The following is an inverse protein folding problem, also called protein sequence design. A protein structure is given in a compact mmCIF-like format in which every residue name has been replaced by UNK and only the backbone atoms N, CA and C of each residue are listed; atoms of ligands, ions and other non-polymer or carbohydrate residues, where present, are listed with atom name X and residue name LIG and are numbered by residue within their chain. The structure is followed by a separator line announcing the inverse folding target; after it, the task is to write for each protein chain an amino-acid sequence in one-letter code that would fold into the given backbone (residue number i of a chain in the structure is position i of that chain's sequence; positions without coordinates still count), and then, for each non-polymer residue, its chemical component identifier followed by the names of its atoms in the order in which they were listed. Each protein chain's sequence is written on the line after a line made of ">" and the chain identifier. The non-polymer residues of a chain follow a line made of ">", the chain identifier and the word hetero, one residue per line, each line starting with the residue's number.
data_IF_341584567030
#
_entry.id   IF_341584567030
#
_cell.length_a   1.000
_cell.length_b   1.000
_cell.length_c   1.000
_cell.angle_alpha   90.00
_cell.angle_beta   90.00
_cell.angle_gamma   90.00
#
_symmetry.space_group_name_H-M   'P 1'
#
loop_
_entity.id
_entity.type
_entity.pdbx_description
1 polymer ?
#
# COMPACT_ATOMS: atom_id res chain seq x y z
N UNK A 1 1.67 -60.30 7.26
CA UNK A 1 2.27 -58.83 7.43
C UNK A 1 2.75 -58.12 6.10
N UNK A 2 1.40 -57.26 5.69
CA UNK A 2 1.20 -56.73 4.12
C UNK A 2 1.79 -55.81 4.51
N UNK A 3 2.86 -54.95 4.15
CA UNK A 3 3.10 -53.55 4.39
C UNK A 3 2.32 -53.19 3.09
N UNK A 4 1.52 -52.22 3.22
CA UNK A 4 0.69 -50.94 2.51
C UNK A 4 1.65 -49.92 2.57
N UNK A 5 2.45 -49.48 1.46
CA UNK A 5 3.13 -48.54 0.47
C UNK A 5 2.22 -47.75 0.56
N UNK A 6 1.61 -46.66 1.52
CA UNK A 6 1.11 -45.85 0.64
C UNK A 6 1.86 -44.54 -0.14
N UNK A 7 1.31 -45.31 -1.16
CA UNK A 7 1.55 -44.26 -2.34
C UNK A 7 0.64 -43.03 -2.67
N UNK A 8 1.79 -42.45 -1.85
CA UNK A 8 1.49 -40.92 -1.54
C UNK A 8 1.66 -40.09 -3.32
N UNK A 9 0.68 -40.43 -4.47
CA UNK A 9 1.14 -39.61 -5.30
C UNK A 9 0.46 -38.13 -5.41
N UNK A 10 1.83 -37.16 -5.12
CA UNK A 10 2.09 -36.04 -5.05
C UNK A 10 1.10 -35.40 -6.66
N UNK A 11 0.32 -35.26 -6.07
CA UNK A 11 -1.01 -34.91 -7.02
C UNK A 11 -0.45 -33.20 -7.41
N UNK A 12 0.09 -32.92 -8.89
CA UNK A 12 0.72 -31.76 -9.15
C UNK A 12 -0.53 -30.56 -8.97
N UNK A 13 -0.52 -29.77 -8.40
CA UNK A 13 -1.57 -28.91 -8.09
C UNK A 13 -1.83 -27.60 -8.92
N UNK A 14 -3.10 -27.52 -9.97
CA UNK A 14 -3.33 -26.65 -10.81
C UNK A 14 -3.62 -25.25 -10.39
N UNK A 15 -3.35 -24.45 -11.18
CA UNK A 15 -3.01 -22.92 -10.97
C UNK A 15 -3.83 -22.28 -12.13
N UNK A 16 -5.09 -21.47 -11.82
CA UNK A 16 -6.20 -20.33 -12.52
C UNK A 16 -5.56 -19.13 -12.05
N UNK A 17 -5.22 -18.46 -13.30
CA UNK A 17 -4.94 -17.33 -13.24
C UNK A 17 -6.59 -16.59 -13.23
N UNK A 18 -6.65 -15.81 -12.59
CA UNK A 18 -7.88 -15.20 -11.83
C UNK A 18 -7.52 -13.44 -11.64
N UNK A 19 -8.13 -12.83 -12.65
CA UNK A 19 -7.73 -11.30 -12.51
C UNK A 19 -9.39 -10.49 -13.31
N UNK A 20 -9.59 -9.46 -13.04
CA UNK A 20 -10.04 -8.44 -13.71
C UNK A 20 -9.57 -7.34 -14.81
N UNK A 21 -9.88 -7.19 -16.02
CA UNK A 21 -9.34 -6.22 -16.92
C UNK A 21 -9.74 -5.10 -17.45
N UNK A 22 -9.23 -4.32 -17.91
CA UNK A 22 -10.00 -3.17 -18.43
C UNK A 22 -9.19 -2.05 -19.24
N UNK A 23 -8.99 -2.04 -20.56
CA UNK A 23 -7.99 -1.64 -21.52
C UNK A 23 -6.49 -1.81 -20.78
N UNK A 24 -5.89 -2.89 -21.32
CA UNK A 24 -4.77 -3.12 -20.59
C UNK A 24 -4.11 -3.68 -21.47
N UNK A 25 -4.08 -3.87 -23.21
CA UNK A 25 -3.52 -3.83 -24.38
C UNK A 25 -1.91 -3.68 -24.55
N UNK A 26 -0.97 -2.75 -23.93
CA UNK A 26 -0.38 -2.52 -23.66
C UNK A 26 1.11 -3.38 -23.07
N UNK A 27 -0.02 -4.01 -21.60
CA UNK A 27 1.16 -4.82 -20.77
C UNK A 27 0.57 -6.04 -20.80
N UNK A 28 -0.97 -6.46 -21.10
CA UNK A 28 -1.28 -7.56 -21.12
C UNK A 28 -0.44 -8.81 -21.60
N UNK A 29 0.37 -8.91 -22.35
CA UNK A 29 0.97 -9.92 -22.61
C UNK A 29 2.26 -10.15 -21.54
N UNK A 30 2.97 -8.99 -21.30
CA UNK A 30 3.75 -8.43 -20.00
C UNK A 30 3.72 -9.56 -18.83
N UNK A 31 2.55 -9.33 -18.24
CA UNK A 31 1.43 -10.01 -16.74
C UNK A 31 1.65 -11.71 -17.51
N UNK A 32 0.74 -11.81 -18.46
CA UNK A 32 0.87 -13.22 -18.81
C UNK A 32 1.69 -13.90 -19.25
N UNK A 33 2.70 -13.81 -19.53
CA UNK A 33 4.35 -14.27 -19.96
C UNK A 33 4.32 -14.58 -18.40
N UNK A 34 4.19 -13.87 -17.36
CA UNK A 34 5.10 -13.88 -16.35
C UNK A 34 4.72 -14.99 -15.59
N UNK A 35 3.65 -15.39 -15.26
CA UNK A 35 2.82 -16.17 -14.99
C UNK A 35 2.54 -17.62 -15.77
N UNK A 36 3.67 -17.59 -16.98
CA UNK A 36 3.27 -18.75 -18.03
C UNK A 36 3.88 -19.83 -17.50
N UNK A 37 5.01 -20.01 -16.93
CA UNK A 37 5.88 -21.03 -15.69
C UNK A 37 4.64 -22.08 -15.06
N UNK A 38 3.56 -21.58 -14.43
CA UNK A 38 3.09 -22.07 -13.43
C UNK A 38 1.52 -21.99 -13.59
N UNK A 39 0.84 -21.53 -14.44
CA UNK A 39 -0.17 -21.53 -14.85
C UNK A 39 -1.19 -22.40 -15.63
N UNK A 40 -1.77 -22.93 -15.10
CA UNK A 40 -2.53 -24.64 -15.92
C UNK A 40 -3.96 -24.02 -16.52
N UNK A 41 -3.97 -23.19 -16.19
CA UNK A 41 -5.83 -22.29 -16.51
C UNK A 41 -5.27 -20.69 -16.97
N UNK A 42 -6.18 -20.15 -17.68
CA UNK A 42 -6.68 -18.65 -17.10
C UNK A 42 -8.00 -18.50 -17.40
N UNK A 43 -8.55 -17.26 -16.60
CA UNK A 43 -9.97 -17.18 -16.03
C UNK A 43 -9.76 -15.31 -16.15
N UNK A 44 -9.99 -14.75 -17.41
CA UNK A 44 -10.15 -13.07 -16.91
C UNK A 44 -11.48 -12.91 -17.40
N UNK A 45 -11.70 -11.88 -16.45
CA UNK A 45 -13.22 -11.29 -16.57
C UNK A 45 -12.69 -9.89 -17.09
N UNK A 46 -12.98 -9.24 -18.40
CA UNK A 46 -13.41 -7.93 -18.88
C UNK A 46 -14.25 -7.35 -18.07
N UNK A 47 -13.98 -6.02 -18.12
CA UNK A 47 -15.05 -5.26 -17.26
C UNK A 47 -15.56 -4.07 -18.69
N UNK A 48 -15.08 -4.27 -19.58
CA UNK A 48 -15.71 -3.38 -20.69
C UNK A 48 -14.72 -2.73 -21.22
N UNK A 49 -13.54 -3.29 -21.69
CA UNK A 49 -12.56 -2.72 -22.44
C UNK A 49 -13.04 -2.15 -23.81
N UNK A 50 -12.68 -1.26 -24.39
CA UNK A 50 -12.79 -0.73 -25.40
C UNK A 50 -11.94 -1.36 -26.94
N UNK A 51 -10.37 -1.06 -26.18
CA UNK A 51 -8.84 -1.82 -26.92
C UNK A 51 -8.95 -3.51 -26.95
N UNK A 52 -8.06 -3.98 -27.55
CA UNK A 52 -7.70 -5.10 -28.42
C UNK A 52 -7.32 -5.92 -26.58
N UNK A 53 -7.36 -5.92 -25.61
CA UNK A 53 -7.12 -6.34 -24.10
C UNK A 53 -7.96 -7.96 -24.47
N UNK A 54 -9.14 -8.03 -24.81
CA UNK A 54 -9.78 -9.36 -24.72
C UNK A 54 -9.16 -10.33 -25.82
N UNK A 55 -8.25 -9.34 -27.02
CA UNK A 55 -8.21 -10.79 -28.47
C UNK A 55 -6.77 -11.14 -27.89
N UNK A 56 -5.79 -10.24 -27.24
CA UNK A 56 -4.48 -10.37 -26.67
C UNK A 56 -4.45 -11.65 -25.85
N UNK A 57 -5.01 -11.74 -24.94
CA UNK A 57 -5.46 -12.64 -24.00
C UNK A 57 -5.90 -14.16 -24.59
N UNK A 58 -7.09 -13.86 -25.75
CA UNK A 58 -6.87 -15.19 -26.57
C UNK A 58 -6.14 -15.61 -26.69
N UNK A 59 -5.25 -14.46 -27.64
CA UNK A 59 -4.37 -15.19 -28.43
C UNK A 59 -3.16 -15.60 -27.82
N UNK A 60 -2.70 -15.25 -26.95
CA UNK A 60 -1.93 -15.68 -25.86
C UNK A 60 -2.14 -17.41 -25.27
N UNK A 61 -3.38 -17.46 -24.69
CA UNK A 61 -3.79 -18.82 -24.42
C UNK A 61 -3.69 -19.48 -25.69
N UNK A 62 -3.72 -19.44 -27.00
CA UNK A 62 -3.93 -20.12 -28.17
C UNK A 62 -2.51 -20.63 -28.66
N UNK A 63 -1.39 -19.78 -28.61
CA UNK A 63 0.15 -19.98 -29.14
C UNK A 63 0.30 -20.43 -27.62
N UNK A 64 0.10 -20.34 -26.06
CA UNK A 64 0.57 -21.21 -25.11
C UNK A 64 0.29 -22.32 -25.01
N UNK A 65 -1.36 -22.63 -25.65
CA UNK A 65 -1.75 -23.85 -25.47
C UNK A 65 -2.14 -24.18 -23.74
N UNK A 66 -2.63 -22.94 -23.05
CA UNK A 66 -3.04 -22.88 -21.89
C UNK A 66 -4.66 -23.06 -21.75
N UNK A 67 -5.81 -23.67 -21.92
CA UNK A 67 -7.08 -22.97 -21.77
C UNK A 67 -7.60 -22.00 -20.89
N UNK A 68 -8.09 -20.56 -21.56
CA UNK A 68 -8.25 -19.57 -21.18
C UNK A 68 -9.39 -19.06 -21.86
N UNK A 69 -9.73 -18.61 -20.85
CA UNK A 69 -11.88 -18.09 -21.18
C UNK A 69 -11.74 -16.19 -20.54
N UNK A 70 -11.90 -15.57 -21.61
CA UNK A 70 -12.34 -14.68 -21.04
C UNK A 70 -13.96 -14.31 -20.88
N UNK A 71 -14.56 -13.86 -19.81
CA UNK A 71 -15.82 -13.30 -19.63
C UNK A 71 -15.73 -11.73 -19.84
N UNK A 72 -16.86 -11.32 -20.10
CA UNK A 72 -17.54 -9.79 -20.55
C UNK A 72 -18.66 -9.58 -19.65
N UNK A 73 -18.01 -8.67 -18.51
CA UNK A 73 -19.30 -8.24 -17.44
C UNK A 73 -19.07 -6.70 -16.96
N UNK A 74 -20.29 -5.86 -17.29
CA UNK A 74 -19.83 -4.87 -16.66
C UNK A 74 -19.65 -4.20 -15.53
N UNK A 75 -18.92 -3.41 -15.43
CA UNK A 75 -18.07 -2.52 -14.21
C UNK A 75 -19.09 -1.92 -12.97
N UNK A 76 -19.08 -2.85 -11.87
CA UNK A 76 -20.15 -2.30 -11.05
C UNK A 76 -19.29 -1.78 -10.19
N UNK A 77 -18.08 -2.63 -9.11
CA UNK A 77 -17.37 -1.56 -8.20
C UNK A 77 -16.22 -2.75 -8.13
N UNK A 78 -14.71 -2.60 -7.71
CA UNK A 78 -13.49 -3.56 -7.34
C UNK A 78 -14.28 -4.83 -7.04
N UNK A 79 -14.95 -5.19 -5.25
CA UNK A 79 -15.31 -5.78 -4.89
C UNK A 79 -16.39 -6.60 -5.56
N UNK A 80 -17.54 -6.33 -6.48
CA UNK A 80 -17.81 -7.37 -6.78
C UNK A 80 -17.31 -8.25 -8.15
N UNK A 81 -16.80 -7.15 -8.79
CA UNK A 81 -16.49 -7.20 -10.41
C UNK A 81 -15.09 -8.55 -10.11
N UNK A 82 -14.22 -8.55 -9.05
CA UNK A 82 -13.14 -9.87 -8.36
C UNK A 82 -13.80 -11.14 -7.75
N UNK A 83 -14.90 -10.78 -7.19
CA UNK A 83 -15.79 -11.92 -6.62
C UNK A 83 -16.71 -12.72 -7.61
N UNK A 84 -17.02 -12.23 -8.71
CA UNK A 84 -17.75 -12.70 -9.59
C UNK A 84 -16.39 -13.03 -11.07
N UNK A 85 -15.82 -12.66 -11.23
CA UNK A 85 -14.51 -13.08 -11.52
C UNK A 85 -14.09 -14.20 -10.83
N UNK A 86 -13.39 -14.65 -10.02
CA UNK A 86 -13.36 -16.04 -8.80
C UNK A 86 -14.32 -16.63 -9.04
N UNK A 87 -15.63 -16.52 -8.87
CA UNK A 87 -17.03 -17.54 -9.34
C UNK A 87 -17.23 -17.97 -10.74
N UNK A 88 -16.51 -17.32 -11.76
CA UNK A 88 -16.69 -17.34 -13.05
C UNK A 88 -15.32 -18.62 -13.06
N UNK A 89 -14.10 -18.19 -12.67
CA UNK A 89 -13.09 -19.06 -12.87
C UNK A 89 -13.24 -20.75 -12.20
N UNK A 90 -13.98 -20.44 -10.48
CA UNK A 90 -14.25 -21.83 -10.15
C UNK A 90 -15.29 -22.53 -11.30
N UNK A 91 -15.87 -22.47 -11.78
CA UNK A 91 -16.99 -22.91 -12.60
C UNK A 91 -16.56 -23.55 -13.70
N UNK A 92 -15.64 -22.42 -14.62
CA UNK A 92 -15.00 -22.80 -15.82
C UNK A 92 -13.85 -23.84 -15.64
N UNK A 93 -13.07 -23.87 -14.61
CA UNK A 93 -12.17 -24.17 -14.43
C UNK A 93 -12.22 -25.26 -13.14
N UNK A 94 -12.98 -26.22 -13.10
CA UNK A 94 -13.57 -26.91 -11.58
C UNK A 94 -12.27 -27.50 -11.13
N UNK A 95 -11.27 -28.27 -11.95
CA UNK A 95 -10.05 -28.89 -11.67
C UNK A 95 -9.46 -28.12 -11.26
N UNK A 96 -9.60 -26.60 -11.76
CA UNK A 96 -8.00 -25.78 -10.71
C UNK A 96 -7.95 -25.96 -9.01
N UNK A 97 -6.89 -26.56 -8.26
CA UNK A 97 -6.43 -26.32 -6.88
C UNK A 97 -6.99 -25.00 -6.33
N UNK A 98 -6.30 -23.93 -7.07
CA UNK A 98 -6.10 -22.63 -6.39
C UNK A 98 -5.99 -21.42 -7.60
N UNK A 99 -6.43 -20.46 -7.04
CA UNK A 99 -6.82 -19.13 -8.29
C UNK A 99 -5.55 -18.16 -7.68
N UNK A 100 -4.53 -18.09 -8.65
CA UNK A 100 -3.80 -16.92 -8.58
C UNK A 100 -4.38 -15.57 -9.08
N UNK A 101 -4.59 -14.60 -8.35
CA UNK A 101 -5.25 -13.38 -8.10
C UNK A 101 -3.84 -12.41 -8.79
N UNK A 102 -3.93 -11.88 -9.81
CA UNK A 102 -3.33 -10.41 -10.16
C UNK A 102 -4.11 -9.61 -10.95
N UNK A 103 -3.61 -8.31 -10.99
CA UNK A 103 -3.55 -6.85 -11.42
C UNK A 103 -2.71 -7.19 -13.31
N UNK A 104 -3.36 -6.58 -14.43
CA UNK A 104 -2.94 -6.67 -15.90
C UNK A 104 -1.84 -5.68 -15.61
N UNK A 105 -1.25 -5.12 -14.93
CA UNK A 105 0.28 -4.08 -14.33
C UNK A 105 1.11 -4.59 -13.89
N UNK A 106 0.62 -5.91 -12.98
CA UNK A 106 1.56 -6.45 -12.26
C UNK A 106 2.74 -7.89 -13.17
N UNK A 107 4.02 -8.24 -12.76
CA UNK A 107 5.13 -9.29 -12.83
C UNK A 107 4.91 -10.28 -12.13
N UNK A 108 4.90 -11.48 -11.97
CA UNK A 108 5.26 -12.43 -11.14
C UNK A 108 6.75 -12.97 -11.12
N UNK A 109 7.49 -12.26 -10.19
CA UNK A 109 8.27 -13.19 -10.04
C UNK A 109 8.68 -14.77 -9.27
N UNK A 110 8.50 -16.22 -10.47
CA UNK A 110 8.89 -17.36 -9.59
C UNK A 110 10.26 -17.72 -9.48
N UNK A 111 10.56 -18.22 -7.92
CA UNK A 111 11.62 -18.70 -7.33
C UNK A 111 11.78 -19.91 -8.04
N UNK A 112 12.54 -20.36 -8.15
CA UNK A 112 13.46 -21.64 -8.59
C UNK A 112 12.92 -22.91 -7.82
N UNK A 113 12.89 -22.76 -6.52
CA UNK A 113 12.31 -23.65 -6.11
C UNK A 113 10.92 -23.58 -5.49
N UNK A 114 10.16 -22.56 -5.85
CA UNK A 114 8.79 -22.97 -5.74
C UNK A 114 8.16 -24.38 -6.53
N UNK A 115 6.87 -25.22 -5.58
CA UNK A 115 6.61 -26.06 -6.02
C UNK A 115 5.41 -26.44 -5.38
N UNK A 116 4.12 -26.60 -6.70
CA UNK A 116 3.00 -26.49 -6.35
C UNK A 116 2.01 -27.81 -5.92
N UNK A 117 2.98 -28.47 -5.38
CA UNK A 117 2.31 -29.86 -4.23
C UNK A 117 2.56 -29.38 -2.92
N UNK A 118 3.48 -28.11 -2.58
CA UNK A 118 3.40 -27.51 -1.18
C UNK A 118 2.51 -26.71 -1.15
N UNK A 119 1.42 -26.33 -1.70
CA UNK A 119 0.43 -25.82 -1.65
C UNK A 119 -0.98 -26.22 -0.64
N UNK A 120 -0.77 -26.01 0.51
CA UNK A 120 -1.93 -26.76 1.42
C UNK A 120 -3.01 -25.86 2.68
N UNK A 121 -2.75 -24.80 2.03
CA UNK A 121 -3.29 -23.82 3.24
C UNK A 121 -4.50 -23.30 2.50
N UNK A 122 -5.41 -22.27 2.63
CA UNK A 122 -6.71 -21.87 2.01
C UNK A 122 -6.44 -20.82 1.46
N UNK A 123 -4.99 -19.51 1.93
CA UNK A 123 -5.04 -18.69 0.84
C UNK A 123 -3.12 -18.88 1.58
N UNK A 124 -2.59 -18.10 0.35
CA UNK A 124 -1.45 -17.48 0.42
C UNK A 124 -0.64 -15.86 0.48
N UNK A 125 -0.43 -15.41 1.01
CA UNK A 125 0.42 -14.27 1.23
C UNK A 125 1.51 -14.08 0.33
N UNK A 126 1.90 -13.58 -0.91
CA UNK A 126 2.68 -13.53 -1.15
C UNK A 126 3.63 -11.88 -0.95
N UNK A 127 4.66 -11.54 -1.08
CA UNK A 127 5.65 -10.47 -1.10
C UNK A 127 5.42 -9.37 -1.93
N UNK A 128 4.36 -8.54 -1.97
CA UNK A 128 4.72 -7.21 -3.58
C UNK A 128 5.40 -6.32 -3.00
N UNK A 129 6.00 -6.17 -4.00
CA UNK A 129 6.65 -4.75 -3.94
C UNK A 129 6.57 -3.59 -5.25
N UNK A 130 6.73 -2.35 -4.58
CA UNK A 130 7.00 -1.03 -5.74
C UNK A 130 8.28 -0.64 -5.61
N UNK A 131 8.53 0.36 -5.93
CA UNK A 131 9.84 0.98 -5.76
C UNK A 131 9.79 2.14 -4.62
N UNK A 132 8.54 2.38 -4.04
CA UNK A 132 8.60 2.85 -2.38
C UNK A 132 8.56 1.92 -1.03
N UNK A 133 7.77 0.72 -1.39
CA UNK A 133 7.29 0.07 -0.24
C UNK A 133 6.94 -1.43 -0.88
N UNK A 134 7.13 -2.48 0.43
CA UNK A 134 7.22 -3.99 0.52
C UNK A 134 6.16 -4.04 1.63
N UNK A 135 4.81 -5.05 0.97
CA UNK A 135 4.08 -5.60 2.18
C UNK A 135 3.35 -6.74 1.09
N UNK A 136 2.75 -7.60 2.32
CA UNK A 136 1.90 -9.13 2.08
C UNK A 136 0.96 -8.84 1.20
N UNK A 137 -0.02 -9.02 0.11
CA UNK A 137 -1.27 -9.45 -0.04
C UNK A 137 -1.31 -11.09 -0.51
N UNK A 138 -2.93 -11.32 0.11
CA UNK A 138 -3.30 -12.57 -0.58
C UNK A 138 -3.12 -12.54 -2.28
N UNK A 139 -2.95 -13.77 -2.19
CA UNK A 139 -2.41 -13.69 -4.09
C UNK A 139 -2.73 -15.11 -4.61
N UNK A 140 -2.96 -15.89 -3.90
CA UNK A 140 -3.13 -17.38 -3.97
C UNK A 140 -4.65 -17.89 -3.09
N UNK A 141 -5.36 -18.01 -3.79
CA UNK A 141 -7.11 -18.32 -3.02
C UNK A 141 -7.05 -19.85 -3.35
N UNK A 142 -7.36 -20.74 -2.38
CA UNK A 142 -7.79 -22.11 -2.70
C UNK A 142 -9.63 -22.01 -3.37
N UNK A 143 -9.28 -22.55 -4.95
CA UNK A 143 -10.46 -22.46 -5.44
C UNK A 143 -11.45 -23.45 -5.00
N UNK A 144 -11.57 -24.60 -3.86
CA UNK A 144 -12.53 -25.05 -3.60
C UNK A 144 -13.71 -24.14 -2.61
N UNK A 145 -13.18 -22.89 -2.22
CA UNK A 145 -13.91 -22.35 -1.14
C UNK A 145 -14.48 -21.15 -1.47
N UNK A 146 -16.10 -20.87 -0.91
CA UNK A 146 -16.59 -19.55 -1.41
C UNK A 146 -16.00 -18.31 -0.51
N UNK A 147 -14.86 -17.84 -1.64
CA UNK A 147 -14.16 -16.70 -1.60
C UNK A 147 -15.38 -15.30 -2.16
N UNK A 148 -14.95 -14.05 -1.25
CA UNK A 148 -15.41 -12.95 -1.57
C UNK A 148 -14.63 -11.71 -1.51
N UNK A 149 -14.22 -11.14 -2.69
CA UNK A 149 -13.79 -9.55 -2.34
C UNK A 149 -14.42 -8.48 -1.77
N UNK A 150 -14.56 -8.21 -0.51
CA UNK A 150 -15.47 -7.42 0.27
C UNK A 150 -14.86 -5.93 -0.15
N UNK A 151 -15.24 -5.32 -0.16
CA UNK A 151 -15.00 -3.64 -0.39
C UNK A 151 -15.40 -2.87 -1.81
N UNK A 152 -15.96 -2.05 -2.24
CA UNK A 152 -16.29 -1.13 -3.07
C UNK A 152 -14.99 -0.98 -3.89
N UNK A 153 -13.94 -0.49 -3.58
CA UNK A 153 -12.34 -0.36 -3.27
C UNK A 153 -11.76 -0.79 -2.31
N UNK A 154 -10.24 -1.04 -2.60
CA UNK A 154 -9.71 -1.10 -1.18
C UNK A 154 -9.74 -2.78 -0.41
N UNK A 155 -10.30 -3.17 -1.31
CA UNK A 155 -10.59 -4.51 -1.26
C UNK A 155 -10.03 -5.50 -0.27
N UNK A 156 -10.36 -6.17 0.87
CA UNK A 156 -9.88 -7.72 0.95
C UNK A 156 -10.51 -9.02 0.68
N UNK A 157 -10.30 -10.05 0.94
CA UNK A 157 -10.46 -11.37 0.84
C UNK A 157 -11.54 -11.87 1.83
N UNK A 158 -12.36 -12.34 1.92
CA UNK A 158 -12.97 -12.61 3.10
C UNK A 158 -13.62 -14.52 2.13
N UNK A 159 -14.16 -15.11 3.53
CA UNK A 159 -14.90 -16.33 2.73
C UNK A 159 -16.34 -16.27 3.28
N UNK A 160 -17.37 -16.48 2.77
CA UNK A 160 -18.69 -16.84 2.90
C UNK A 160 -19.46 -18.23 3.66
N UNK A 161 -18.99 -16.92 5.06
CA UNK A 161 -19.23 -18.03 6.64
C UNK A 161 -20.61 -19.35 6.20
N UNK A 162 -21.86 -18.51 5.94
CA UNK A 162 -22.82 -18.65 5.17
C UNK A 162 -22.98 -20.29 4.40
N UNK A 163 -21.65 -20.95 3.94
CA UNK A 163 -21.56 -21.79 3.00
C UNK A 163 -20.24 -23.09 3.68
N UNK A 164 -19.68 -22.33 4.83
CA UNK A 164 -18.44 -23.23 5.30
C UNK A 164 -18.54 -23.42 7.12
N UNK A 165 -19.64 -22.75 7.13
CA UNK A 165 -20.09 -22.67 8.67
C UNK A 165 -19.20 -21.32 9.69
N UNK A 166 -19.67 -20.68 10.92
CA UNK A 166 -19.42 -19.61 11.52
C UNK A 166 -18.11 -19.72 12.09
N UNK A 167 -18.04 -21.08 12.45
CA UNK A 167 -16.47 -21.01 13.28
C UNK A 167 -15.48 -21.71 12.07
N UNK A 168 -15.74 -21.67 11.01
CA UNK A 168 -14.39 -21.73 9.71
C UNK A 168 -12.85 -21.10 10.43
N UNK A 169 -12.17 -21.71 10.74
CA UNK A 169 -10.89 -21.18 11.09
C UNK A 169 -10.31 -21.30 8.93
N UNK A 170 -9.90 -19.80 8.86
CA UNK A 170 -8.87 -19.96 7.64
C UNK A 170 -7.75 -20.60 7.94
N UNK A 171 -7.23 -20.95 7.28
CA UNK A 171 -5.65 -21.38 7.29
C UNK A 171 -4.72 -20.49 6.30
N UNK A 172 -4.05 -19.58 6.80
CA UNK A 172 -3.48 -18.94 5.87
C UNK A 172 -1.61 -18.92 6.26
N UNK A 173 -0.68 -19.03 4.90
CA UNK A 173 0.87 -19.33 5.10
C UNK A 173 1.26 -17.55 4.29
N UNK A 174 2.65 -17.50 4.41
CA UNK A 174 3.33 -16.82 3.69
C UNK A 174 4.09 -17.59 2.60
N UNK A 175 4.05 -17.05 1.60
CA UNK A 175 5.01 -17.76 0.27
C UNK A 175 5.86 -16.67 -0.32
N UNK A 176 7.02 -17.42 0.40
CA UNK A 176 8.21 -16.63 -0.40
C UNK A 176 8.79 -17.05 -1.61
N UNK A 177 8.52 -17.73 -2.40
CA UNK A 177 8.74 -18.69 -3.41
C UNK A 177 7.84 -17.71 -4.48
N UNK A 178 7.05 -16.75 -4.44
CA UNK A 178 6.71 -16.52 -5.12
C UNK A 178 6.11 -14.55 -5.15
N UNK A 179 6.85 -13.70 -5.89
CA UNK A 179 7.01 -12.62 -5.38
C UNK A 179 6.12 -11.87 -6.40
N UNK A 180 5.43 -10.52 -6.30
CA UNK A 180 5.10 -9.69 -7.14
C UNK A 180 5.69 -8.05 -7.51
N UNK A 181 6.14 -7.64 -8.53
CA UNK A 181 6.45 -6.53 -8.49
C UNK A 181 5.06 -5.51 -9.15
N UNK A 182 5.06 -4.70 -8.55
CA UNK A 182 3.98 -3.45 -9.69
C UNK A 182 4.58 -2.07 -9.68
N UNK A 183 4.94 -1.95 -11.06
CA UNK A 183 5.30 -0.98 -11.23
C UNK A 183 4.58 -0.15 -11.34
N UNK A 184 3.15 0.06 -11.62
CA UNK A 184 2.19 0.68 -11.48
C UNK A 184 2.00 1.16 -12.99
N UNK A 185 2.11 0.57 -13.94
CA UNK A 185 1.82 0.87 -15.47
C UNK A 185 0.70 0.69 -16.13
N UNK A 186 -0.54 0.03 -15.15
CA UNK A 186 -1.67 0.04 -16.04
C UNK A 186 -2.29 1.88 -16.43
N UNK A 187 -2.99 1.17 -17.42
CA UNK A 187 -3.97 2.05 -17.91
C UNK A 187 -5.37 2.60 -17.60
N UNK A 188 -5.41 2.39 -16.54
CA UNK A 188 -6.62 2.64 -16.02
C UNK A 188 -6.72 3.40 -14.93
N UNK A 189 -5.72 4.57 -15.03
CA UNK A 189 -5.42 5.07 -13.69
C UNK A 189 -5.71 7.17 -13.51
N UNK A 190 -5.74 7.50 -14.83
CA UNK A 190 -5.91 8.91 -14.68
C UNK A 190 -7.26 9.47 -13.81
N UNK A 191 -8.50 8.19 -13.79
CA UNK A 191 -9.55 8.79 -12.69
C UNK A 191 -10.03 8.33 -11.65
N UNK A 192 -8.36 7.89 -10.68
CA UNK A 192 -8.65 6.64 -9.97
C UNK A 192 -9.32 7.22 -8.56
N UNK A 193 -9.11 8.27 -7.99
CA UNK A 193 -9.29 8.82 -7.01
C UNK A 193 -10.70 9.32 -7.09
N UNK A 194 -11.03 9.95 -8.13
CA UNK A 194 -12.20 10.68 -8.95
C UNK A 194 -13.63 9.47 -8.91
N UNK A 195 -12.61 8.02 -9.16
CA UNK A 195 -13.72 6.80 -9.40
C UNK A 195 -13.52 6.18 -7.64
N UNK A 196 -12.62 6.58 -7.05
CA UNK A 196 -12.83 5.72 -5.55
C UNK A 196 -13.57 6.99 -4.73
N UNK A 197 -13.40 7.83 -5.13
CA UNK A 197 -14.48 9.28 -3.99
C UNK A 197 -15.40 8.47 -4.09
N UNK A 198 -16.14 8.45 -5.49
CA UNK A 198 -17.35 8.42 -6.16
C UNK A 198 -17.93 6.86 -5.67
N UNK A 199 -16.93 5.45 -4.83
CA UNK A 199 -17.35 4.26 -4.81
C UNK A 199 -17.49 4.64 -3.20
N UNK A 200 -16.76 4.72 -2.61
CA UNK A 200 -16.82 4.79 -1.40
C UNK A 200 -17.94 6.02 -0.96
N UNK A 201 -18.39 6.85 -1.64
CA UNK A 201 -19.82 7.52 -0.95
C UNK A 201 -20.35 6.73 -1.23
N UNK A 202 -20.80 6.29 -2.61
CA UNK A 202 -22.24 5.12 -2.40
C UNK A 202 -21.51 3.74 -1.40
N UNK A 203 -20.49 3.12 -1.64
CA UNK A 203 -20.99 2.55 -0.15
C UNK A 203 -21.15 3.20 1.58
N UNK A 204 -20.21 4.29 1.61
CA UNK A 204 -21.21 4.67 3.17
C UNK A 204 -22.21 4.83 3.15
N UNK A 205 -22.96 5.57 1.77
CA UNK A 205 -24.38 5.91 1.96
C UNK A 205 -25.75 4.53 1.69
N UNK A 206 -24.60 3.42 1.45
CA UNK A 206 -25.52 1.93 1.09
C UNK A 206 -25.98 1.36 2.60
N UNK A 207 -27.30 1.45 3.14
CA UNK A 207 -27.89 0.72 3.90
C UNK A 207 -27.25 -0.77 4.25
N UNK A 208 -26.78 -1.34 3.26
CA UNK A 208 -26.13 -2.80 3.15
C UNK A 208 -24.82 -3.30 3.69
N UNK A 209 -24.12 -1.63 3.85
CA UNK A 209 -22.72 -1.66 4.12
C UNK A 209 -22.72 -2.16 5.68
N UNK A 210 -21.82 -3.37 5.82
CA UNK A 210 -21.51 -3.63 7.04
C UNK A 210 -20.89 -2.71 8.22
N UNK A 211 -21.03 -2.54 9.47
CA UNK A 211 -19.92 -1.21 10.24
C UNK A 211 -18.99 -1.87 9.80
N UNK A 212 -18.23 -2.92 9.83
CA UNK A 212 -16.85 -2.76 10.03
C UNK A 212 -16.37 -1.78 8.17
N UNK A 213 -16.90 -2.77 7.53
CA UNK A 213 -16.89 -2.59 6.03
C UNK A 213 -17.34 -0.37 5.96
N UNK A 214 -17.94 0.38 6.70
CA UNK A 214 -18.01 1.35 6.66
C UNK A 214 -17.13 2.10 7.35
N UNK A 215 -16.79 1.75 8.51
CA UNK A 215 -15.75 2.21 9.25
C UNK A 215 -14.03 2.19 8.11
N UNK A 216 -13.73 0.83 7.59
CA UNK A 216 -12.58 1.09 6.49
C UNK A 216 -13.02 2.55 5.36
N UNK A 217 -14.34 2.62 4.54
CA UNK A 217 -14.30 3.00 3.81
C UNK A 217 -14.44 4.91 4.59
N UNK A 218 -14.13 5.14 5.59
CA UNK A 218 -14.06 6.34 5.97
C UNK A 218 -12.30 6.66 5.66
N UNK A 219 -11.79 5.64 6.42
CA UNK A 219 -10.44 5.88 6.10
C UNK A 219 -9.59 6.06 4.55
N UNK A 220 -10.84 5.25 3.62
CA UNK A 220 -9.86 5.09 2.21
C UNK A 220 -10.56 6.59 1.92
N UNK A 221 -11.28 7.36 2.59
CA UNK A 221 -12.09 8.10 1.82
C UNK A 221 -11.38 9.02 2.13
N UNK A 222 -10.93 9.62 3.12
CA UNK A 222 -9.84 10.60 3.64
C UNK A 222 -8.33 10.79 2.74
N UNK A 223 -7.84 9.21 2.38
CA UNK A 223 -6.89 9.10 2.01
C UNK A 223 -7.11 9.34 0.39
N UNK A 224 -8.44 9.09 0.06
CA UNK A 224 -8.36 9.55 -1.83
C UNK A 224 -8.63 11.14 -1.81
N UNK A 225 -9.27 12.25 -0.59
CA UNK A 225 -9.44 13.05 -0.85
C UNK A 225 -7.52 13.94 -0.36
N UNK A 226 -6.98 13.21 0.31
CA UNK A 226 -5.55 13.88 0.35
C UNK A 226 -5.12 13.19 -1.10
N UNK A 227 -4.80 12.93 -1.83
CA UNK A 227 -4.92 12.72 -2.60
C UNK A 227 -5.22 13.27 -4.11
N UNK A 228 -6.10 14.20 -3.70
CA UNK A 228 -6.83 15.02 -4.78
C UNK A 228 -6.47 16.04 -4.19
N UNK A 229 -5.48 16.56 -3.43
CA UNK A 229 -5.08 17.34 -2.73
C UNK A 229 -6.21 17.94 -1.93
N UNK A 230 -7.41 17.71 -1.93
CA UNK A 230 -8.35 18.42 -0.63
C UNK A 230 -8.00 17.81 0.94
N UNK A 231 -6.97 18.84 1.15
CA UNK A 231 -6.72 18.42 2.75
C UNK A 231 -7.47 18.83 3.69
N UNK A 232 -8.29 19.90 3.80
CA UNK A 232 -9.99 19.94 4.71
C UNK A 232 -10.50 18.95 5.06
N UNK A 233 -11.32 17.91 3.50
CA UNK A 233 -12.00 17.22 3.24
C UNK A 233 -11.60 15.86 4.05
N UNK A 234 -9.58 15.75 3.66
CA UNK A 234 -9.40 14.57 4.20
C UNK A 234 -9.26 14.77 5.40
N UNK A 235 -8.86 15.77 6.40
CA UNK A 235 -8.74 15.78 7.47
C UNK A 235 -10.06 15.23 8.25
N UNK A 236 -11.29 16.25 8.12
CA UNK A 236 -12.36 16.06 8.42
C UNK A 236 -12.97 14.20 8.29
N UNK A 237 -12.79 13.70 7.06
CA UNK A 237 -12.63 11.99 7.33
C UNK A 237 -11.98 11.30 8.01
N UNK A 238 -10.64 11.56 8.37
CA UNK A 238 -9.82 10.91 9.00
C UNK A 238 -10.75 10.72 10.18
N UNK A 239 -10.79 12.43 11.32
CA UNK A 239 -11.41 12.57 12.18
C UNK A 239 -12.40 11.86 12.46
N UNK A 240 -13.46 11.57 11.72
CA UNK A 240 -14.31 10.61 11.43
C UNK A 240 -14.21 9.02 12.05
N UNK A 241 -12.78 8.62 11.60
CA UNK A 241 -12.01 7.32 11.33
C UNK A 241 -11.68 6.83 12.75
N UNK A 242 -10.75 8.08 13.44
CA UNK A 242 -10.23 8.01 14.51
C UNK A 242 -11.31 8.25 15.08
N UNK A 243 -12.49 8.71 15.19
CA UNK A 243 -13.86 8.18 16.45
C UNK A 243 -14.54 7.18 16.51
N UNK A 244 -14.14 6.72 15.13
CA UNK A 244 -14.95 5.26 14.97
C UNK A 244 -14.10 4.22 15.37
N UNK A 245 -12.82 4.18 16.15
CA UNK A 245 -11.93 3.39 16.31
C UNK A 245 -11.93 2.18 15.00
N UNK A 246 -11.79 0.94 15.74
CA UNK A 246 -11.20 -0.05 14.71
C UNK A 246 -9.88 -0.39 14.87
N UNK A 247 -9.41 -1.09 13.65
CA UNK A 247 -7.56 -1.37 13.70
C UNK A 247 -7.11 -0.40 14.05
N UNK A 248 -6.26 -0.81 14.66
CA UNK A 248 -5.35 0.95 15.69
C UNK A 248 -4.29 0.92 14.41
N UNK A 249 -3.85 0.10 13.52
CA UNK A 249 -3.18 1.06 12.41
C UNK A 249 -3.65 2.21 11.28
N UNK A 250 -4.75 1.99 11.18
CA UNK A 250 -5.45 2.81 10.70
C UNK A 250 -5.95 4.27 11.22
N UNK A 251 -6.02 3.70 12.52
CA UNK A 251 -6.42 5.03 13.45
C UNK A 251 -4.95 5.47 13.82
N UNK A 252 -3.79 5.10 13.83
CA UNK A 252 -2.46 5.90 14.08
C UNK A 252 -1.99 6.34 12.86
N UNK A 253 -2.75 5.52 11.52
CA UNK A 253 -2.42 6.94 10.31
C UNK A 253 -3.18 7.83 9.75
N UNK A 254 -4.43 7.58 9.94
CA UNK A 254 -5.38 8.61 10.20
C UNK A 254 -4.63 9.90 10.96
N UNK A 255 -4.52 9.75 12.31
CA UNK A 255 -3.29 10.88 13.21
C UNK A 255 -2.74 11.76 12.41
N UNK A 256 -1.74 10.70 11.83
CA UNK A 256 -0.23 11.16 11.00
C UNK A 256 -0.79 11.69 9.81
N UNK A 257 -1.84 11.43 9.09
CA UNK A 257 -2.38 12.04 8.00
C UNK A 257 -3.24 13.07 8.03
N UNK A 258 -3.53 13.59 9.48
CA UNK A 258 -4.35 14.47 9.69
C UNK A 258 -2.73 15.63 9.91
N UNK A 259 -1.66 14.94 10.44
CA UNK A 259 -0.73 15.86 10.76
C UNK A 259 0.03 16.57 9.16
N UNK A 260 0.02 15.67 8.45
CA UNK A 260 0.23 16.00 7.30
C UNK A 260 -0.48 16.91 6.30
N UNK A 261 -1.72 17.21 6.65
CA UNK A 261 -2.30 17.45 5.73
C UNK A 261 -2.51 19.26 6.26
N UNK A 262 -2.38 19.20 7.78
CA UNK A 262 -2.18 20.60 8.38
C UNK A 262 -0.61 20.92 8.20
N UNK A 263 0.43 20.36 7.72
CA UNK A 263 1.51 20.65 7.11
C UNK A 263 1.73 21.43 5.83
N UNK A 264 0.44 21.00 5.14
CA UNK A 264 0.43 21.15 3.36
C UNK A 264 -0.40 22.06 3.71
N UNK A 265 -1.22 22.51 4.56
CA UNK A 265 -2.10 23.97 4.73
C UNK A 265 -1.37 24.68 5.17
N UNK A 266 -0.44 24.73 5.93
CA UNK A 266 0.09 25.95 6.62
C UNK A 266 0.99 26.07 5.43
N UNK A 267 2.58 24.81 4.93
CA UNK A 267 2.52 25.85 3.09
C UNK A 267 1.81 26.42 2.69
N UNK A 268 0.82 25.93 1.72
CA UNK A 268 0.22 26.60 1.57
C UNK A 268 -0.23 28.03 1.56
N UNK A 269 -0.52 28.38 3.03
CA UNK A 269 -0.69 29.93 3.87
C UNK A 269 0.59 30.70 3.80
N UNK A 270 1.87 29.99 3.97
CA UNK A 270 3.05 30.25 3.63
C UNK A 270 3.60 30.68 2.36
N UNK A 271 2.84 30.37 0.65
CA UNK A 271 3.28 30.60 -0.27
C UNK A 271 2.55 31.91 -0.58
N UNK A 272 1.22 31.83 -0.12
CA UNK A 272 -0.13 33.05 -0.35
C UNK A 272 0.80 34.11 0.36
N UNK A 273 1.15 34.24 1.57
CA UNK A 273 2.17 34.80 1.74
C UNK A 273 3.28 35.88 1.39
N UNK A 274 3.94 35.76 0.59
CA UNK A 274 5.17 35.55 -0.30
C UNK A 274 4.08 36.21 -1.60
N UNK A 275 3.09 36.40 -2.12
CA UNK A 275 2.46 36.39 -3.22
C UNK A 275 1.34 37.98 -2.93
N UNK A 276 1.09 38.21 -1.79
CA UNK A 276 0.17 39.14 -1.36
C UNK A 276 0.83 40.53 -1.66
N UNK A 277 0.29 41.51 -1.54
CA UNK A 277 0.91 42.86 -1.74
C UNK A 277 0.31 43.76 -0.33
N UNK A 278 -0.86 43.29 -0.15
CA UNK A 278 -1.74 44.14 0.94
C UNK A 278 -0.81 43.54 2.68
N UNK A 279 -1.07 44.28 3.24
CA UNK A 279 -0.59 44.21 5.14
C UNK A 279 -1.34 43.47 6.01
N UNK A 280 -2.81 43.86 5.54
CA UNK A 280 -4.17 43.21 6.04
C UNK A 280 -3.65 41.20 6.43
N UNK A 281 -4.00 41.17 4.70
CA UNK A 281 -4.39 39.90 3.93
C UNK A 281 -2.99 39.40 4.53
N UNK A 282 -1.65 39.45 4.32
CA UNK A 282 -0.50 39.26 5.02
C UNK A 282 -0.28 38.66 6.36
N UNK A 283 -0.83 39.55 7.34
CA UNK A 283 -1.06 39.13 8.29
C UNK A 283 -1.94 37.99 9.05
N UNK A 284 -2.43 38.23 8.30
CA UNK A 284 -4.24 36.76 8.02
C UNK A 284 -3.45 35.34 7.68
N UNK A 285 -2.90 35.41 6.71
CA UNK A 285 -2.34 34.08 5.31
C UNK A 285 -1.05 33.73 6.94
N UNK A 286 -0.33 35.01 7.75
CA UNK A 286 0.48 34.23 8.16
C UNK A 286 0.12 34.08 9.70
N UNK A 287 -0.88 34.28 10.07
CA UNK A 287 -2.25 33.66 11.38
C UNK A 287 -2.27 32.47 11.16
N UNK A 288 -3.02 32.19 9.79
CA UNK A 288 -3.43 30.94 9.09
C UNK A 288 -1.91 29.86 9.21
N UNK A 289 -0.81 30.36 8.73
CA UNK A 289 0.40 29.42 8.79
C UNK A 289 0.60 29.01 10.51
N UNK A 290 0.35 29.54 10.74
CA UNK A 290 1.14 29.68 12.53
C UNK A 290 -0.39 28.86 13.31
N UNK A 291 -0.87 29.02 12.76
CA UNK A 291 -2.18 27.81 13.37
C UNK A 291 -2.50 26.76 12.62
N UNK A 292 -2.05 26.36 11.40
CA UNK A 292 -1.78 25.26 10.72
C UNK A 292 -0.89 24.43 11.20
N UNK A 293 0.46 25.31 11.33
CA UNK A 293 1.66 24.45 11.75
C UNK A 293 1.41 24.32 12.86
N UNK A 294 0.65 25.00 14.19
CA UNK A 294 0.90 24.41 15.45
C UNK A 294 0.01 22.77 15.51
N UNK A 295 -1.10 22.57 14.77
CA UNK A 295 -2.46 21.57 14.16
C UNK A 295 -1.12 20.49 14.05
N UNK A 296 -0.15 20.79 13.20
CA UNK A 296 0.49 19.69 12.68
C UNK A 296 1.30 19.08 13.38
N UNK A 297 2.25 19.88 14.36
CA UNK A 297 2.98 19.64 15.69
C UNK A 297 2.03 18.99 16.38
N UNK A 298 0.72 19.15 16.70
CA UNK A 298 -0.15 18.58 17.80
C UNK A 298 -0.46 16.93 17.41
N UNK A 299 -0.78 17.19 16.35
CA UNK A 299 -1.18 16.07 14.89
C UNK A 299 -0.41 14.48 15.31
N UNK A 300 1.15 15.16 14.80
CA UNK A 300 2.40 14.46 14.62
C UNK A 300 2.53 13.70 16.43
N UNK A 301 2.68 14.89 17.15
CA UNK A 301 2.68 14.22 18.30
C UNK A 301 1.70 13.44 19.08
N UNK A 302 0.49 13.51 18.40
CA UNK A 302 -0.69 12.78 19.19
C UNK A 302 -0.84 11.01 18.42
N UNK A 303 -0.09 11.08 17.04
CA UNK A 303 0.02 9.71 16.48
C UNK A 303 0.91 8.81 16.98
N UNK A 304 1.98 9.71 17.70
CA UNK A 304 3.15 9.02 18.31
C UNK A 304 2.77 8.51 19.61
N UNK A 305 2.24 9.49 20.59
CA UNK A 305 1.43 8.95 21.44
C UNK A 305 0.75 8.23 21.28
N UNK A 306 -0.51 7.69 20.52
CA UNK A 306 -0.82 6.52 20.13
C UNK A 306 -0.36 5.27 19.73
N UNK A 307 0.70 5.31 19.19
CA UNK A 307 1.55 4.20 18.68
C UNK A 307 3.17 4.41 18.86
N UNK A 308 3.98 4.28 20.08
CA UNK A 308 5.13 5.07 20.24
C UNK A 308 6.47 4.23 19.73
N UNK A 309 5.79 2.51 19.31
CA UNK A 309 6.42 1.79 18.14
C UNK A 309 7.05 2.55 16.90
N UNK A 310 6.23 3.40 16.50
CA UNK A 310 5.78 4.15 14.67
C UNK A 310 6.84 5.26 14.85
N UNK A 311 7.73 5.51 14.58
CA UNK A 311 8.90 6.51 14.72
C UNK A 311 8.17 7.66 13.29
N UNK A 312 8.07 7.03 12.78
CA UNK A 312 7.36 8.51 11.63
C UNK A 312 7.31 9.51 12.04
N UNK A 313 6.42 10.24 13.09
CA UNK A 313 5.40 10.89 13.50
C UNK A 313 6.71 11.94 14.34
N UNK A 314 7.73 11.60 14.95
CA UNK A 314 9.01 12.03 15.50
C UNK A 314 10.06 12.50 14.15
N UNK A 315 10.29 11.94 13.32
CA UNK A 315 10.95 12.31 11.84
C UNK A 315 10.28 13.01 11.38
N UNK A 316 8.72 13.13 10.97
CA UNK A 316 8.41 14.40 10.84
C UNK A 316 8.19 16.10 11.57
N UNK A 317 8.32 15.80 13.34
CA UNK A 317 8.53 16.55 14.20
C UNK A 317 10.25 16.89 13.77
N UNK A 318 11.01 16.20 13.50
CA UNK A 318 12.35 16.38 13.97
C UNK A 318 12.52 17.77 12.47
N UNK A 319 12.37 16.56 11.06
CA UNK A 319 12.22 17.80 9.69
C UNK A 319 11.58 18.71 9.94
N UNK A 320 10.14 19.02 10.46
CA UNK A 320 9.43 20.53 10.60
C UNK A 320 10.59 21.70 11.44
N UNK A 321 11.25 21.28 12.42
CA UNK A 321 11.82 21.90 13.41
C UNK A 321 13.02 22.60 12.61
N UNK A 322 13.61 21.36 12.22
CA UNK A 322 15.21 21.49 11.51
C UNK A 322 14.51 22.93 10.23
N UNK A 323 13.67 22.73 9.20
CA UNK A 323 13.35 23.36 8.17
C UNK A 323 12.99 25.18 8.83
N UNK A 324 13.18 25.32 10.12
CA UNK A 324 12.54 26.25 10.79
C UNK A 324 13.50 27.10 11.53
N UNK A 325 15.04 26.23 11.47
CA UNK A 325 16.24 26.70 11.76
C UNK A 325 16.00 26.35 13.57
N UNK A 326 15.21 25.49 14.32
CA UNK A 326 15.41 25.04 15.36
C UNK A 326 16.00 23.95 15.64
N UNK A 327 17.30 24.25 15.65
CA UNK A 327 18.03 22.67 15.29
C UNK A 327 18.20 22.07 17.12
N UNK A 328 18.23 22.55 18.01
CA UNK A 328 17.74 21.49 18.85
C UNK A 328 16.92 20.39 19.17
N UNK A 329 15.20 21.29 18.82
CA UNK A 329 14.30 20.88 19.30
C UNK A 329 14.47 19.55 18.33
N UNK A 330 14.86 19.65 16.84
CA UNK A 330 14.94 18.99 15.68
C UNK A 330 15.69 18.04 16.15
N UNK A 331 16.96 18.29 16.32
CA UNK A 331 18.10 17.20 17.15
C UNK A 331 17.37 16.52 18.22
N UNK A 332 16.80 17.33 19.32
CA UNK A 332 15.88 15.80 20.47
C UNK A 332 15.04 15.24 19.78
N UNK A 333 13.94 15.45 18.80
CA UNK A 333 13.19 14.52 18.48
C UNK A 333 13.75 13.62 17.65
N UNK A 334 15.10 13.65 16.58
CA UNK A 334 15.76 13.17 16.18
C UNK A 334 16.51 11.84 16.60
N UNK A 335 16.97 12.24 17.76
CA UNK A 335 17.79 11.44 18.16
C UNK A 335 16.53 10.42 19.12
N UNK A 336 15.65 10.99 20.03
CA UNK A 336 14.42 10.09 20.31
C UNK A 336 13.59 9.13 19.13
N UNK A 337 13.61 9.53 18.05
CA UNK A 337 13.36 8.98 16.63
C UNK A 337 14.08 7.53 16.92
N UNK A 338 15.24 7.75 16.35
CA UNK A 338 16.45 7.18 15.87
C UNK A 338 16.75 5.50 16.79
N UNK A 339 15.85 6.03 18.07
CA UNK A 339 16.10 4.72 19.18
C UNK A 339 15.22 3.91 18.90
N UNK A 340 14.10 4.03 17.86
CA UNK A 340 12.79 3.15 17.81
C UNK A 340 13.30 2.47 16.66
N UNK A 341 12.64 0.95 17.10
CA UNK A 341 13.04 -0.29 15.82
C UNK A 341 12.54 -0.31 14.75
N UNK A 342 12.88 -1.14 13.85
CA UNK A 342 11.69 -1.35 12.70
C UNK A 342 10.33 -1.95 13.22
N UNK A 343 9.17 -0.95 13.13
CA UNK A 343 7.83 -2.30 13.76
C UNK A 343 7.90 -3.69 12.76
N UNK A 344 8.38 -4.62 13.08
CA UNK A 344 8.31 -5.71 12.93
C UNK A 344 6.70 -6.40 12.66
N UNK A 345 6.04 -6.34 13.76
CA UNK A 345 4.17 -6.66 13.83
C UNK A 345 3.36 -5.64 13.13
N UNK A 346 3.75 -4.19 12.65
CA UNK A 346 2.83 -3.43 11.91
C UNK A 346 3.13 -3.77 10.38
N UNK A 347 1.76 -3.84 9.72
CA UNK A 347 1.28 -3.55 8.47
C UNK A 347 1.23 -2.77 7.73
N UNK A 348 0.37 -2.13 8.06
CA UNK A 348 0.21 -0.61 7.59
C UNK A 348 0.71 0.59 7.24
N UNK A 349 1.28 0.57 5.86
CA UNK A 349 1.99 1.96 5.60
C UNK A 349 3.53 2.01 6.38
N UNK A 350 4.26 1.16 6.12
CA UNK A 350 5.56 1.36 7.39
C UNK A 350 6.38 2.14 6.55
N UNK A 351 7.07 3.46 6.60
CA UNK A 351 8.07 4.02 5.74
C UNK A 351 9.47 3.52 5.94
N UNK A 352 10.45 2.71 5.89
CA UNK A 352 11.17 1.77 5.80
C UNK A 352 12.70 2.81 6.11
N UNK A 353 12.47 3.89 5.12
CA UNK A 353 13.91 4.91 5.05
C UNK A 353 13.27 4.93 6.22
N UNK A 354 12.73 5.67 7.37
CA UNK A 354 12.74 6.24 8.48
C UNK A 354 13.09 5.53 9.47
N UNK A 355 13.46 4.57 9.05
CA UNK A 355 14.29 3.26 10.31
C UNK A 355 16.03 3.00 9.87
N UNK A 356 16.11 3.44 8.42
CA UNK A 356 17.22 3.05 7.49
C UNK A 356 18.71 4.31 7.62
N UNK A 357 18.16 5.51 7.37
CA UNK A 357 18.67 6.52 7.26
C UNK A 357 18.59 8.12 7.55
N UNK A 358 17.11 8.11 7.09
CA UNK A 358 16.30 9.30 7.46
C UNK A 358 16.41 9.98 9.18
N UNK A 359 16.63 9.52 9.85
CA UNK A 359 17.14 9.95 11.38
C UNK A 359 18.57 10.65 11.40
N UNK A 360 19.43 9.82 10.71
CA UNK A 360 20.61 10.02 10.32
C UNK A 360 20.96 11.29 9.47
N UNK A 361 19.86 11.51 8.34
CA UNK A 361 20.15 12.72 7.71
C UNK A 361 19.58 13.91 8.59
N UNK A 362 18.75 13.55 9.08
CA UNK A 362 18.06 14.92 9.97
C UNK A 362 19.21 15.40 11.68
N UNK A 363 19.75 14.50 11.97
CA UNK A 363 20.76 14.29 12.98
C UNK A 363 22.44 15.03 12.23
N UNK A 364 22.78 14.37 11.22
CA UNK A 364 23.92 15.10 10.10
C UNK A 364 23.58 16.84 10.27
N UNK A 365 22.61 17.18 9.83
CA UNK A 365 21.81 18.37 9.62
C UNK A 365 22.04 19.49 11.28
N UNK A 366 21.29 18.86 11.61
CA UNK A 366 20.66 19.61 13.24
C UNK A 366 21.84 19.75 14.25
N UNK A 367 23.04 18.43 14.41
CA UNK A 367 24.06 18.42 15.06
C UNK A 367 24.84 19.68 14.45
N UNK A 368 25.38 19.69 13.09
CA UNK A 368 26.25 20.82 12.56
C UNK A 368 26.19 22.45 13.17
N UNK A 369 24.76 22.77 13.65
CA UNK A 369 24.13 24.03 14.07
C UNK A 369 24.64 24.30 15.48
N UNK A 370 24.66 22.78 16.34
CA UNK A 370 24.77 22.81 17.65
C UNK A 370 26.61 22.48 18.28
N UNK A 371 27.24 23.24 18.31
CA UNK A 371 29.09 23.25 19.03
C UNK A 371 28.70 22.18 19.66
N UNK A 372 28.42 22.13 20.54
CA UNK A 372 28.74 21.07 21.69
C UNK A 372 28.18 19.47 21.56
N UNK A 373 27.09 19.83 20.47
CA UNK A 373 26.29 18.44 19.63
C UNK A 373 27.16 17.91 18.63
N UNK A 374 28.16 19.14 18.02
CA UNK A 374 28.31 18.86 16.10
C UNK A 374 29.05 17.35 16.17
N UNK A 375 29.72 16.69 17.29
CA UNK A 375 30.23 14.92 17.38
C UNK A 375 29.09 14.10 16.59
N UNK A 376 27.44 14.53 17.09
CA UNK A 376 26.61 13.42 16.96
C UNK A 376 26.62 13.51 15.40
N UNK A 377 26.16 14.57 14.65
CA UNK A 377 26.21 15.16 13.60
C UNK A 377 27.32 14.54 12.45
N UNK A 378 28.75 14.67 12.80
CA UNK A 378 29.82 13.92 12.83
C UNK A 378 29.77 12.31 12.41
N UNK A 379 28.85 11.90 13.21
CA UNK A 379 28.88 10.27 13.07
C UNK A 379 27.97 10.04 12.49
N UNK A 380 26.81 10.52 12.13
CA UNK A 380 25.64 10.50 11.20
C UNK A 380 26.10 10.49 10.11
N UNK A 381 26.92 11.66 9.75
CA UNK A 381 27.44 11.65 8.64
C UNK A 381 28.05 11.03 7.79
N UNK A 382 29.01 9.97 8.53
CA UNK A 382 30.26 9.10 8.32
C UNK A 382 28.95 7.44 7.93
N UNK A 383 27.89 7.78 9.13
CA UNK A 383 26.82 6.44 8.74
C UNK A 383 26.90 6.69 7.09
N UNK A 384 26.04 7.79 7.02
CA UNK A 384 25.41 8.22 5.43
C UNK A 384 25.99 7.92 4.54
N UNK A 385 27.56 8.42 4.24
CA UNK A 385 28.77 7.96 3.55
C UNK A 385 29.01 6.72 3.66
N UNK A 386 28.95 5.77 4.62
CA UNK A 386 29.47 4.59 4.31
C UNK A 386 28.47 3.39 3.51
N UNK A 387 27.14 4.37 3.49
CA UNK A 387 25.74 3.43 2.47
C UNK A 387 25.16 4.16 1.34
N UNK A 388 25.97 5.30 0.65
CA UNK A 388 25.91 6.19 -0.21
C UNK A 388 25.55 5.37 -1.30
N UNK A 389 25.87 4.32 -1.96
CA UNK A 389 25.78 3.88 -2.89
C UNK A 389 24.16 3.14 -2.62
N UNK A 390 23.69 2.81 -2.15
CA UNK A 390 22.32 2.74 -1.01
C UNK A 390 21.31 3.67 -1.37
N UNK A 391 21.04 4.94 -1.17
CA UNK A 391 20.48 6.19 -0.80
C UNK A 391 20.18 6.32 -2.11
N UNK A 392 18.83 6.89 -1.80
CA UNK A 392 18.63 7.65 -3.39
C UNK A 392 19.15 9.23 -3.92
N UNK A 393 19.30 8.91 -5.25
CA UNK A 393 20.25 10.27 -5.75
C UNK A 393 20.37 11.40 -5.26
N UNK A 394 19.07 11.85 -4.80
CA UNK A 394 18.64 12.90 -4.16
C UNK A 394 19.75 13.18 -2.83
N UNK A 395 19.72 12.13 -2.15
CA UNK A 395 19.89 12.12 -0.93
C UNK A 395 21.39 11.79 -0.61
N UNK A 396 22.10 10.96 -1.34
CA UNK A 396 23.31 10.69 -1.58
C UNK A 396 23.87 12.31 -1.94
N UNK A 397 23.71 12.72 -2.88
CA UNK A 397 23.90 14.26 -3.73
C UNK A 397 23.79 16.09 -2.05
N UNK A 398 22.97 15.03 -1.54
CA UNK A 398 22.83 15.93 -0.24
C UNK A 398 24.36 15.46 0.68
N UNK A 399 24.20 14.77 0.92
CA UNK A 399 25.01 13.53 1.75
C UNK A 399 26.76 13.81 1.68
N UNK A 400 27.01 14.15 -0.12
CA UNK A 400 28.57 14.51 -0.39
C UNK A 400 28.28 15.99 0.18
N UNK A 401 27.33 16.92 -0.16
CA UNK A 401 27.66 18.10 0.21
C UNK A 401 27.87 18.40 1.55
N UNK A 402 27.00 17.75 2.41
CA UNK A 402 27.38 17.99 3.83
C UNK A 402 28.67 17.79 4.21
N UNK A 403 29.17 16.81 3.62
CA UNK A 403 30.51 16.05 3.81
C UNK A 403 31.53 17.34 4.32
N UNK A 404 31.60 18.46 3.51
CA UNK A 404 32.53 19.29 3.65
C UNK A 404 32.05 20.21 4.64
N UNK A 405 31.43 20.12 5.67
CA UNK A 405 30.71 21.03 6.86
C UNK A 405 31.18 20.17 7.92
N UNK A 406 31.99 18.75 8.02
CA UNK A 406 32.47 18.25 9.46
C UNK A 406 33.95 17.78 8.70
#
# INVERSE_FOLDING_TARGET
>A
MVNEKENNERTDKKLCLCMIVKNESRIMERCLNATKSIVDFVSICDTGSTDNTPEIIENWCKESRIPGTVHHEPFKNFGYNRSLAVSLAQKTYSEADYLLILDADMILEVESTFDKSSLTEDHYLTLQYDIHIKYWLTRLLKASLPWKSVGVTHECWDIDRSKVGADYNIRVARLDTLIVNDPGDGGSKSDKFERDERLLLQGINDPETTPDLHIRYLFYLAQTYYHLNQFEDSIKWYKKRVEAGGWTEEVFYSLLRIGFCYEYLANGSSYKQHELIDSEEKEHAKEQEEQYLALAIFYFQKAWEYRPTRAEPLYQLAKLYRLRSQNNIALMYALQGKEIPFPTEDLLFVDYHVYDYLFDYEISISGYYIPHKKHLGAQSQKYLESKKEELPVHIASMVENNAKFY
#
